data_IF_934215972058
#
_entry.id   IF_934215972058
#
_cell.length_a   1.000
_cell.length_b   1.000
_cell.length_c   1.000
_cell.angle_alpha   90.00
_cell.angle_beta   90.00
_cell.angle_gamma   90.00
#
_symmetry.space_group_name_H-M   'P 1'
#
loop_
_entity.id
_entity.type
_entity.pdbx_description
1 polymer ?
#
# COMPACT_ATOMS: atom_id res chain seq x y z
N UNK A 1 7.36 20.44 -11.26
CA UNK A 1 9.00 19.79 -10.96
C UNK A 1 9.58 19.81 -9.80
N UNK A 2 9.65 18.82 -8.82
CA UNK A 2 9.58 18.38 -7.36
C UNK A 2 11.06 19.32 -6.45
N UNK A 3 11.14 20.27 -5.99
CA UNK A 3 12.39 20.93 -5.56
C UNK A 3 12.59 19.84 -3.95
N UNK A 4 13.93 19.95 -3.75
CA UNK A 4 14.48 19.73 -2.47
C UNK A 4 14.82 20.89 -1.21
N UNK A 5 14.38 21.39 -0.26
CA UNK A 5 14.69 22.17 0.38
C UNK A 5 16.15 22.35 0.99
N UNK A 6 16.85 23.19 1.41
CA UNK A 6 18.24 22.90 2.24
C UNK A 6 18.11 22.16 3.47
N UNK A 7 19.09 21.02 3.72
CA UNK A 7 19.63 20.50 5.12
C UNK A 7 20.45 20.97 5.66
N UNK A 8 20.43 21.14 7.20
CA UNK A 8 21.13 21.97 7.77
C UNK A 8 21.97 20.71 8.04
N UNK A 9 23.90 21.05 7.80
CA UNK A 9 24.96 20.44 8.07
C UNK A 9 24.97 19.90 9.36
N UNK A 10 24.68 20.35 10.78
CA UNK A 10 24.53 19.26 11.53
C UNK A 10 23.81 18.45 11.88
N UNK A 11 22.77 18.30 10.92
CA UNK A 11 21.42 17.35 10.57
C UNK A 11 22.46 16.20 9.81
N UNK A 12 23.28 16.11 9.15
CA UNK A 12 24.16 15.60 8.03
C UNK A 12 25.06 14.87 8.52
N UNK A 13 26.19 15.47 9.83
CA UNK A 13 26.85 15.23 9.88
C UNK A 13 26.47 13.90 11.44
N UNK A 14 25.30 14.09 11.95
CA UNK A 14 25.09 12.69 12.85
C UNK A 14 24.94 11.99 11.94
N UNK A 15 24.58 11.95 10.60
CA UNK A 15 24.54 10.83 9.70
C UNK A 15 25.10 9.80 10.23
N UNK A 16 25.03 8.13 10.93
CA UNK A 16 25.90 7.22 11.25
C UNK A 16 26.65 6.87 9.74
N UNK A 17 27.75 6.25 9.79
CA UNK A 17 28.33 6.18 8.66
C UNK A 17 27.90 4.79 7.54
N UNK A 18 27.58 4.17 8.19
CA UNK A 18 26.91 2.74 8.23
C UNK A 18 25.46 3.00 7.73
N UNK A 19 25.08 3.73 8.01
CA UNK A 19 23.34 4.08 7.21
C UNK A 19 23.44 5.54 6.49
N UNK A 20 24.61 6.06 6.15
CA UNK A 20 24.55 7.59 5.61
C UNK A 20 23.87 7.63 4.00
N UNK A 21 24.88 6.05 2.99
CA UNK A 21 24.49 6.24 1.63
C UNK A 21 25.94 6.22 1.17
N UNK A 22 27.08 5.93 1.96
CA UNK A 22 28.33 5.51 1.70
C UNK A 22 28.20 3.94 0.50
N UNK A 23 29.48 3.45 0.14
CA UNK A 23 29.29 2.46 -0.36
C UNK A 23 29.79 1.37 0.56
N UNK A 24 29.31 0.19 0.50
CA UNK A 24 29.70 -1.18 1.94
C UNK A 24 31.09 -1.14 2.13
N UNK A 25 31.91 -1.00 1.38
CA UNK A 25 33.41 -1.04 1.39
C UNK A 25 33.45 0.61 2.36
N UNK A 26 33.42 1.50 1.50
CA UNK A 26 34.00 2.47 2.29
C UNK A 26 33.42 2.88 3.72
N UNK A 27 32.06 2.17 3.98
CA UNK A 27 31.53 2.53 5.63
C UNK A 27 32.05 1.52 6.36
N UNK A 28 32.59 0.39 5.49
CA UNK A 28 33.59 -0.80 6.68
C UNK A 28 34.67 -0.40 6.64
N UNK A 29 35.66 0.11 6.00
CA UNK A 29 36.80 1.04 6.01
C UNK A 29 36.76 2.05 7.55
N UNK A 30 35.67 3.03 7.15
CA UNK A 30 35.73 3.98 7.97
C UNK A 30 35.65 3.79 9.37
N UNK A 31 34.17 2.36 9.44
CA UNK A 31 34.08 2.06 10.67
C UNK A 31 34.85 1.23 11.44
N UNK A 32 36.12 0.21 10.72
CA UNK A 32 36.97 0.05 11.55
C UNK A 32 38.17 0.90 12.00
N UNK A 33 38.16 1.97 11.23
CA UNK A 33 38.86 3.16 11.26
C UNK A 33 38.79 3.56 12.80
N UNK A 34 37.13 3.09 13.52
CA UNK A 34 36.31 4.04 14.36
C UNK A 34 36.06 5.52 14.20
N UNK A 35 35.64 5.92 12.78
CA UNK A 35 35.35 7.14 12.17
C UNK A 35 33.65 6.62 12.29
N UNK A 36 32.68 7.39 13.03
CA UNK A 36 31.00 6.87 13.57
C UNK A 36 30.12 7.98 12.67
N UNK A 37 30.66 8.89 12.12
CA UNK A 37 29.35 9.67 11.87
C UNK A 37 30.63 10.55 10.51
N UNK A 38 29.72 11.21 9.83
CA UNK A 38 29.66 12.07 8.50
C UNK A 38 30.67 13.17 9.16
N UNK A 39 30.31 13.63 10.08
CA UNK A 39 30.71 14.54 10.78
C UNK A 39 32.29 14.69 10.94
N UNK A 40 32.54 13.30 11.63
CA UNK A 40 34.02 12.60 12.01
C UNK A 40 34.39 12.90 10.75
N UNK A 41 34.30 11.94 9.81
CA UNK A 41 34.42 11.90 8.11
C UNK A 41 35.08 13.07 6.93
N UNK A 42 34.04 14.01 7.69
CA UNK A 42 34.04 15.32 7.13
C UNK A 42 35.39 16.10 7.72
N UNK A 43 36.46 15.44 8.89
CA UNK A 43 37.45 16.57 9.59
C UNK A 43 38.62 15.93 9.07
N UNK A 44 38.52 15.05 8.53
CA UNK A 44 39.67 13.96 7.73
C UNK A 44 40.16 14.29 6.56
N UNK A 45 41.25 15.03 6.49
CA UNK A 45 41.89 15.55 4.82
C UNK A 45 41.96 13.96 4.14
N UNK A 46 41.78 14.41 3.04
CA UNK A 46 41.61 13.58 1.31
C UNK A 46 42.61 12.32 1.56
N UNK A 47 43.94 13.51 1.78
CA UNK A 47 44.79 12.64 2.20
C UNK A 47 45.18 11.42 3.00
N UNK A 48 45.18 12.00 4.21
CA UNK A 48 44.93 10.77 5.69
C UNK A 48 43.28 9.70 5.52
N UNK A 49 43.05 9.62 4.03
CA UNK A 49 41.86 8.72 4.09
C UNK A 49 42.71 7.94 3.83
N UNK A 50 43.65 7.73 2.39
CA UNK A 50 44.38 6.58 2.37
C UNK A 50 44.78 5.90 2.47
N UNK A 51 45.27 6.22 4.01
CA UNK A 51 46.13 5.53 4.98
C UNK A 51 45.07 4.97 5.97
N UNK A 52 44.17 4.99 5.91
CA UNK A 52 43.02 3.89 6.42
C UNK A 52 43.61 2.67 5.67
N UNK A 53 43.65 1.58 7.11
CA UNK A 53 43.41 0.04 6.35
C UNK A 53 42.53 -0.33 5.32
N UNK A 54 42.78 -1.10 4.03
CA UNK A 54 41.82 -1.50 3.34
C UNK A 54 41.22 -0.78 2.22
N UNK A 55 41.18 1.05 2.25
CA UNK A 55 40.55 1.80 1.71
C UNK A 55 41.31 2.27 0.48
N UNK A 56 40.81 2.03 -0.90
CA UNK A 56 41.29 2.23 -1.67
C UNK A 56 41.03 3.51 -3.01
N UNK A 57 41.77 3.55 -4.01
CA UNK A 57 41.48 4.65 -5.19
C UNK A 57 40.09 4.83 -5.37
N UNK A 58 39.52 3.86 -5.59
CA UNK A 58 37.75 3.33 -5.69
C UNK A 58 36.90 3.88 -4.57
N UNK A 59 36.98 3.71 -3.59
CA UNK A 59 36.47 4.05 -2.14
C UNK A 59 36.34 5.43 -1.75
N UNK A 60 37.76 5.93 -1.93
CA UNK A 60 37.92 7.72 -1.44
C UNK A 60 37.14 8.39 -2.74
N UNK A 61 36.94 7.81 -3.68
CA UNK A 61 36.31 8.73 -5.20
C UNK A 61 34.74 8.44 -4.49
N UNK A 62 33.99 7.32 -4.29
CA UNK A 62 32.82 7.29 -3.66
C UNK A 62 32.51 8.50 -2.57
N UNK A 63 33.60 8.35 -1.31
CA UNK A 63 33.57 9.45 -0.42
C UNK A 63 33.36 10.37 -1.00
N UNK A 64 34.57 11.02 -2.23
CA UNK A 64 34.50 12.23 -2.28
C UNK A 64 32.93 12.46 -3.26
N UNK A 65 32.51 12.00 -4.32
CA UNK A 65 31.16 11.59 -4.60
C UNK A 65 29.72 11.83 -3.48
N UNK A 66 29.90 11.06 -2.35
CA UNK A 66 29.26 11.19 -1.53
C UNK A 66 29.47 12.10 -0.74
N UNK A 67 30.24 13.21 -0.68
CA UNK A 67 30.34 14.42 0.20
C UNK A 67 29.90 15.52 -0.68
N UNK A 68 30.40 15.22 -2.07
CA UNK A 68 29.56 16.53 -3.13
C UNK A 68 27.68 16.02 -2.86
N UNK A 69 27.39 15.14 -3.09
CA UNK A 69 26.10 14.99 -3.06
C UNK A 69 25.29 15.56 -1.61
N UNK A 70 26.64 15.35 -0.51
CA UNK A 70 25.76 16.32 1.15
C UNK A 70 25.59 17.79 0.81
N UNK A 71 26.66 18.19 0.12
CA UNK A 71 26.83 20.17 -0.12
C UNK A 71 25.71 20.49 -0.89
N UNK A 72 25.25 19.30 -1.91
CA UNK A 72 24.13 19.66 -2.80
C UNK A 72 22.61 19.93 -2.06
N UNK A 73 22.62 18.82 -1.39
CA UNK A 73 22.06 18.62 0.29
C UNK A 73 21.68 20.13 1.26
N UNK A 74 22.84 20.18 1.59
CA UNK A 74 23.01 21.34 2.23
C UNK A 74 22.79 22.73 1.43
N UNK A 75 22.68 22.89 0.35
CA UNK A 75 21.93 23.94 -0.63
C UNK A 75 20.85 24.25 -0.82
N UNK A 76 19.82 22.85 -0.76
CA UNK A 76 18.76 22.56 -1.12
C UNK A 76 19.29 22.09 -3.11
N UNK A 77 18.13 21.55 -3.29
CA UNK A 77 18.36 21.12 -5.22
C UNK A 77 16.81 21.61 -5.85
N UNK A 78 17.12 22.58 -6.92
CA UNK A 78 16.05 22.87 -7.69
C UNK A 78 16.70 23.39 -9.03
N UNK A 79 15.30 22.03 -10.01
CA UNK A 79 14.69 20.85 -9.83
C UNK A 79 15.61 20.02 -9.35
N UNK A 80 15.01 18.83 -8.74
CA UNK A 80 15.60 17.69 -8.38
C UNK A 80 14.94 16.63 -9.76
N UNK A 81 15.89 15.85 -10.30
CA UNK A 81 15.80 15.32 -11.53
C UNK A 81 15.36 14.12 -11.40
N UNK A 82 14.01 13.77 -12.45
CA UNK A 82 12.91 12.82 -12.44
C UNK A 82 13.68 11.72 -11.16
N UNK A 83 12.37 10.96 -11.06
CA UNK A 83 12.97 10.65 -9.47
C UNK A 83 13.26 8.58 -9.93
N UNK A 84 13.05 8.45 -11.58
CA UNK A 84 13.69 7.43 -12.15
C UNK A 84 15.66 7.57 -12.39
N UNK A 85 15.49 8.78 -12.71
CA UNK A 85 17.48 9.15 -12.70
C UNK A 85 17.82 8.80 -11.55
N UNK A 86 17.02 9.17 -10.46
CA UNK A 86 17.45 9.52 -8.90
C UNK A 86 17.75 7.81 -8.86
N UNK A 87 16.66 7.48 -8.89
CA UNK A 87 16.62 5.77 -8.50
C UNK A 87 18.26 5.04 -9.11
N UNK A 88 18.05 4.97 -10.68
CA UNK A 88 19.42 4.45 -11.07
C UNK A 88 20.76 5.44 -10.78
N UNK A 89 20.74 6.09 -10.20
CA UNK A 89 22.12 6.93 -9.40
C UNK A 89 22.27 5.74 -8.55
N UNK A 90 21.26 5.17 -7.48
CA UNK A 90 21.95 4.22 -6.63
C UNK A 90 21.21 3.28 -6.49
N UNK A 91 20.68 2.46 -7.88
CA UNK A 91 20.75 0.94 -7.66
C UNK A 91 21.27 0.44 -9.45
N UNK A 92 21.87 -0.41 -9.17
CA UNK A 92 22.48 -0.94 -10.52
C UNK A 92 21.56 -1.70 -11.20
N UNK A 93 21.50 -1.49 -12.65
CA UNK A 93 20.57 -2.16 -13.63
C UNK A 93 19.98 -3.48 -13.53
N UNK A 94 21.05 -4.53 -12.83
CA UNK A 94 20.74 -5.83 -12.89
C UNK A 94 19.57 -5.60 -11.41
N UNK A 95 19.74 -5.20 -10.42
CA UNK A 95 18.87 -5.10 -9.31
C UNK A 95 17.66 -4.26 -9.26
N UNK A 96 17.70 -3.19 -9.91
CA UNK A 96 17.05 -2.42 -10.50
C UNK A 96 15.86 -2.64 -11.66
N UNK A 97 16.00 -3.85 -12.33
CA UNK A 97 15.40 -4.02 -13.13
C UNK A 97 14.22 -5.29 -12.56
N UNK A 98 14.84 -6.01 -11.38
CA UNK A 98 13.95 -6.50 -10.26
C UNK A 98 13.15 -5.84 -9.70
N UNK A 99 13.66 -4.64 -8.92
CA UNK A 99 12.94 -3.05 -8.37
C UNK A 99 11.40 -3.14 -9.05
N UNK A 100 11.50 -2.76 -10.75
CA UNK A 100 10.86 -2.02 -11.61
C UNK A 100 9.37 -3.23 -11.75
N UNK A 101 9.71 -4.61 -11.74
CA UNK A 101 8.74 -5.51 -11.76
C UNK A 101 8.13 -5.60 -10.41
N UNK A 102 9.09 -6.07 -9.26
CA UNK A 102 8.28 -6.34 -7.91
C UNK A 102 7.54 -5.06 -7.50
N UNK A 103 7.34 -3.81 -7.96
CA UNK A 103 7.05 -3.06 -7.94
C UNK A 103 5.87 -2.57 -8.82
N UNK A 104 5.61 -2.98 -9.59
CA UNK A 104 5.09 -2.36 -10.81
C UNK A 104 5.82 -1.11 -11.03
N UNK A 105 6.85 -0.73 -11.26
CA UNK A 105 7.06 0.56 -11.58
C UNK A 105 6.82 0.89 -13.50
N UNK A 106 7.40 -0.33 -14.08
CA UNK A 106 7.32 0.16 -15.58
C UNK A 106 6.08 -1.08 -16.08
N UNK A 107 4.92 -0.02 -17.40
CA UNK A 107 3.95 -0.95 -17.75
C UNK A 107 2.74 -0.37 -16.97
N UNK A 108 1.78 -0.97 -17.52
CA UNK A 108 -0.14 -0.35 -17.59
C UNK A 108 -0.38 -1.26 -16.29
N UNK A 109 0.18 -1.61 -15.77
CA UNK A 109 -0.11 -2.87 -14.78
C UNK A 109 -0.32 -2.36 -13.31
N UNK A 110 -1.25 -1.53 -13.35
CA UNK A 110 -2.06 -1.58 -11.85
C UNK A 110 -3.64 -1.80 -11.77
N UNK A 111 -3.96 -2.63 -12.47
CA UNK A 111 -5.16 -3.06 -12.33
C UNK A 111 -5.21 -4.05 -10.87
N UNK A 112 -6.54 -3.82 -10.27
CA UNK A 112 -6.35 -4.67 -8.74
C UNK A 112 -6.22 -6.33 -8.72
N UNK A 113 -6.14 -6.73 -9.90
CA UNK A 113 -5.93 -8.03 -9.96
C UNK A 113 -4.42 -8.07 -9.94
N UNK A 114 -3.64 -7.18 -10.18
CA UNK A 114 -1.95 -7.98 -10.45
C UNK A 114 -1.13 -7.43 -9.13
N UNK A 115 -1.18 -8.62 -8.52
CA UNK A 115 -0.36 -9.02 -7.54
C UNK A 115 0.94 -8.85 -8.03
N UNK A 116 1.61 -8.34 -7.04
CA UNK A 116 2.86 -7.61 -7.19
C UNK A 116 4.11 -9.03 -7.96
N UNK A 117 4.73 -9.19 -8.94
CA UNK A 117 4.88 -10.10 -9.38
C UNK A 117 5.92 -10.93 -8.58
N UNK A 118 5.61 -12.35 -8.25
CA UNK A 118 6.22 -12.99 -6.99
C UNK A 118 7.92 -12.97 -7.44
N UNK A 119 8.65 -12.88 -6.15
CA UNK A 119 10.11 -13.53 -6.14
C UNK A 119 9.97 -14.75 -7.29
N UNK A 120 9.47 -15.53 -7.17
CA UNK A 120 9.56 -16.83 -8.11
C UNK A 120 9.26 -16.33 -9.83
N UNK A 121 7.60 -15.82 -9.66
CA UNK A 121 7.23 -15.64 -11.60
C UNK A 121 8.55 -14.54 -11.64
N UNK A 122 9.38 -13.41 -10.91
CA UNK A 122 10.51 -12.51 -11.84
C UNK A 122 11.97 -13.62 -11.84
N UNK A 123 12.20 -14.87 -11.23
CA UNK A 123 13.57 -15.70 -11.28
C UNK A 123 13.22 -16.34 -12.35
N UNK A 124 11.84 -17.09 -12.80
CA UNK A 124 11.30 -18.31 -13.92
C UNK A 124 11.50 -17.04 -15.13
N UNK A 125 11.32 -15.49 -15.09
CA UNK A 125 11.38 -14.72 -16.43
C UNK A 125 12.79 -14.53 -16.85
N UNK A 126 13.53 -14.53 -15.46
CA UNK A 126 14.81 -14.21 -16.09
C UNK A 126 15.77 -14.89 -15.42
N UNK A 127 15.34 -16.42 -15.47
CA UNK A 127 16.16 -17.56 -15.44
C UNK A 127 17.18 -17.57 -14.32
N UNK A 128 16.71 -17.00 -13.40
CA UNK A 128 17.39 -16.81 -11.82
C UNK A 128 16.84 -17.64 -10.87
N UNK A 129 17.45 -17.82 -10.19
CA UNK A 129 16.86 -18.20 -8.76
C UNK A 129 15.49 -17.75 -8.06
N UNK A 130 14.84 -17.93 -7.10
CA UNK A 130 13.86 -17.13 -6.31
C UNK A 130 15.00 -16.45 -5.36
N UNK A 131 15.93 -17.23 -5.14
CA UNK A 131 16.18 -16.55 -3.84
C UNK A 131 17.42 -15.61 -4.81
N UNK A 132 17.67 -15.64 -5.56
CA UNK A 132 19.26 -14.97 -5.82
C UNK A 132 18.00 -13.49 -6.19
N UNK A 133 16.90 -13.36 -6.71
CA UNK A 133 15.86 -12.23 -7.11
C UNK A 133 15.77 -11.68 -5.21
N UNK A 134 15.46 -12.31 -4.03
CA UNK A 134 15.19 -12.08 -3.22
C UNK A 134 16.47 -11.10 -2.92
N UNK A 135 18.08 -11.31 -2.94
CA UNK A 135 18.53 -10.88 -3.05
C UNK A 135 19.41 -9.75 -3.29
N UNK A 136 18.50 -9.58 -4.63
CA UNK A 136 18.82 -8.38 -5.89
C UNK A 136 17.94 -7.50 -5.14
N UNK A 137 16.30 -7.68 -4.84
CA UNK A 137 15.30 -7.09 -4.19
C UNK A 137 15.87 -6.14 -2.57
N UNK A 138 16.21 -7.39 -2.04
CA UNK A 138 17.48 -7.12 -0.68
C UNK A 138 17.64 -5.69 -1.14
N UNK A 139 18.97 -5.82 -1.73
CA UNK A 139 20.31 -4.99 -2.12
C UNK A 139 19.79 -3.56 -2.61
N UNK A 140 18.40 -3.40 -3.70
CA UNK A 140 17.93 -2.12 -4.34
C UNK A 140 17.65 -1.72 -2.82
N UNK A 141 16.75 -2.46 -2.23
CA UNK A 141 16.05 -1.80 -1.04
C UNK A 141 16.85 -1.19 -0.06
N UNK A 142 17.81 -1.61 0.55
CA UNK A 142 19.11 -1.09 1.62
C UNK A 142 19.92 -0.14 0.71
N UNK A 143 19.96 -0.62 -0.55
CA UNK A 143 20.83 1.14 -0.80
C UNK A 143 19.65 2.31 -1.16
N UNK A 144 17.80 2.24 -1.17
CA UNK A 144 17.08 3.65 -1.58
C UNK A 144 16.61 3.17 0.15
N UNK A 145 17.19 2.83 1.12
CA UNK A 145 16.83 3.00 2.40
C UNK A 145 18.29 3.74 3.20
N UNK A 146 19.06 3.89 2.40
CA UNK A 146 20.43 4.65 2.66
C UNK A 146 19.89 6.77 3.22
N UNK A 147 20.35 7.10 4.20
CA UNK A 147 19.85 8.77 4.60
C UNK A 147 20.23 9.05 3.24
N UNK A 148 21.13 9.22 2.28
CA UNK A 148 21.27 10.02 1.33
C UNK A 148 19.92 9.87 0.48
N UNK A 149 19.65 8.65 -0.08
CA UNK A 149 18.77 8.12 -0.59
C UNK A 149 16.85 8.32 -0.66
N UNK A 150 16.81 8.30 0.76
CA UNK A 150 15.69 8.57 1.36
C UNK A 150 15.83 9.77 1.58
N UNK A 151 16.80 11.32 1.73
CA UNK A 151 16.07 12.72 1.59
C UNK A 151 16.10 12.96 0.10
N UNK A 152 16.46 12.46 -0.65
CA UNK A 152 17.15 12.56 -2.34
C UNK A 152 14.96 12.23 -3.05
N UNK A 153 14.83 11.43 -2.27
CA UNK A 153 13.16 10.43 -2.59
C UNK A 153 12.22 11.37 -2.25
N UNK A 154 12.43 11.89 -0.93
CA UNK A 154 11.10 12.29 0.30
C UNK A 154 10.57 13.68 -0.31
N UNK A 155 10.71 14.13 -1.44
CA UNK A 155 9.74 15.35 -1.94
C UNK A 155 8.96 14.18 -2.92
N UNK A 156 9.26 13.33 -3.63
CA UNK A 156 8.05 12.72 -3.95
C UNK A 156 7.30 12.38 -3.62
N UNK A 157 7.48 11.31 -2.26
CA UNK A 157 6.76 10.85 -1.55
C UNK A 157 6.14 11.48 -0.59
N UNK A 158 6.31 13.58 -0.33
CA UNK A 158 5.35 13.78 -0.09
C UNK A 158 4.91 14.53 -1.58
N UNK A 159 4.48 14.86 -2.72
CA UNK A 159 3.78 14.97 -3.10
C UNK A 159 2.55 13.92 -3.44
N UNK A 160 2.82 12.86 -3.27
CA UNK A 160 2.04 11.28 -3.26
C UNK A 160 1.09 11.25 -1.62
N UNK A 161 2.00 11.65 -0.95
CA UNK A 161 1.55 11.80 0.64
C UNK A 161 0.12 13.28 0.83
N UNK A 162 0.56 14.33 -0.04
CA UNK A 162 -0.58 15.61 -0.49
C UNK A 162 -1.25 14.71 -1.13
N UNK A 163 -1.10 13.97 -2.37
CA UNK A 163 -2.20 13.51 -3.30
C UNK A 163 -3.51 12.50 -2.33
N UNK A 164 -2.81 11.59 -1.84
CA UNK A 164 -3.48 10.99 -0.30
C UNK A 164 -4.23 11.67 0.37
N UNK A 165 -3.85 12.89 1.11
CA UNK A 165 -4.68 12.92 1.89
C UNK A 165 -5.48 14.33 1.59
N UNK A 166 -5.75 15.06 0.50
CA UNK A 166 -6.27 15.28 -0.81
C UNK A 166 -7.85 14.49 -0.56
N UNK A 167 -7.73 13.17 -0.53
CA UNK A 167 -8.44 12.30 -1.21
C UNK A 167 -9.00 11.33 0.48
N UNK A 168 -9.28 12.36 1.38
CA UNK A 168 -9.38 11.44 3.23
C UNK A 168 -8.68 10.65 2.98
N UNK A 169 -7.32 10.85 2.81
CA UNK A 169 -6.27 9.56 3.22
C UNK A 169 -6.82 8.60 2.59
N UNK A 170 -7.39 8.28 2.10
CA UNK A 170 -7.34 6.58 1.11
C UNK A 170 -7.30 7.23 0.05
N UNK A 171 -6.81 6.10 -1.27
CA UNK A 171 -6.27 6.85 -2.28
C UNK A 171 -6.30 5.23 -2.74
N UNK A 172 -7.01 4.50 -3.67
CA UNK A 172 -6.55 3.61 -4.47
C UNK A 172 -5.69 3.53 -5.63
N UNK A 173 -4.78 2.41 -5.95
CA UNK A 173 -4.33 1.83 -7.06
C UNK A 173 -4.50 3.03 -8.82
N UNK A 174 -5.93 2.85 -8.79
CA UNK A 174 -6.73 3.20 -10.18
C UNK A 174 -6.49 4.49 -9.53
N UNK A 175 -7.24 5.04 -8.92
CA UNK A 175 -6.97 6.86 -8.43
C UNK A 175 -5.85 7.03 -8.39
N UNK A 176 -4.73 6.80 -8.10
CA UNK A 176 -3.50 7.10 -8.20
C UNK A 176 -3.20 7.41 -9.59
N UNK A 177 -3.52 6.85 -10.92
CA UNK A 177 -3.44 7.32 -11.79
C UNK A 177 -3.59 8.67 -12.27
N UNK A 178 -4.31 9.32 -11.92
CA UNK A 178 -4.67 10.74 -11.56
C UNK A 178 -2.85 12.09 -12.04
N UNK A 179 -1.33 10.78 -11.29
CA UNK A 179 -0.48 11.03 -11.27
C UNK A 179 0.41 10.69 -12.32
N UNK A 180 -0.16 10.00 -13.57
CA UNK A 180 0.37 9.33 -14.74
C UNK A 180 0.51 11.04 -15.72
N UNK A 181 1.91 10.21 -16.56
CA UNK A 181 2.18 11.56 -17.05
C UNK A 181 3.04 12.82 -16.64
N UNK A 182 3.25 12.76 -15.38
CA UNK A 182 3.60 13.36 -14.00
C UNK A 182 5.39 13.72 -14.84
N UNK A 183 6.06 15.12 -15.25
CA UNK A 183 7.32 14.69 -15.42
C UNK A 183 8.42 14.65 -14.40
N UNK A 184 8.08 14.79 -13.59
CA UNK A 184 8.34 14.11 -11.95
C UNK A 184 8.87 12.82 -11.84
N UNK A 185 7.84 12.04 -12.50
CA UNK A 185 8.13 10.21 -12.58
C UNK A 185 8.41 10.07 -13.57
N UNK A 186 8.53 10.92 -14.66
CA UNK A 186 8.98 10.37 -16.38
C UNK A 186 8.14 8.73 -16.46
N UNK A 187 8.68 8.05 -17.24
CA UNK A 187 8.02 6.55 -16.97
C UNK A 187 7.60 5.47 -15.83
N UNK A 188 7.50 6.31 -14.84
CA UNK A 188 7.56 5.12 -13.59
C UNK A 188 5.69 5.59 -13.40
N UNK A 189 4.95 4.33 -13.35
CA UNK A 189 3.60 4.04 -12.68
C UNK A 189 3.35 4.85 -11.18
N UNK A 190 2.53 5.40 -11.30
CA UNK A 190 2.42 6.37 -9.48
C UNK A 190 1.61 5.43 -8.93
N UNK A 191 0.73 4.15 -8.95
CA UNK A 191 0.68 3.37 -8.25
C UNK A 191 1.67 2.57 -7.88
N UNK A 192 2.25 2.19 -8.69
CA UNK A 192 3.73 1.31 -8.32
C UNK A 192 5.11 1.89 -7.50
N UNK A 193 5.16 3.72 -7.55
CA UNK A 193 5.88 4.25 -6.95
C UNK A 193 5.62 4.71 -5.33
N UNK A 194 3.69 4.73 -5.11
CA UNK A 194 2.91 4.45 -3.43
C UNK A 194 3.23 3.42 -3.10
N UNK A 195 4.00 2.35 -3.94
CA UNK A 195 4.44 0.68 -3.58
C UNK A 195 5.37 0.64 -2.83
N UNK A 196 6.35 1.25 -3.62
CA UNK A 196 7.81 1.19 -3.01
C UNK A 196 7.73 2.31 -2.32
N UNK A 197 7.43 3.36 -1.98
CA UNK A 197 7.23 5.04 -0.89
C UNK A 197 6.86 3.83 0.28
N UNK A 198 5.35 3.05 0.07
CA UNK A 198 5.36 2.11 1.28
C UNK A 198 6.07 1.27 2.23
N UNK A 199 7.37 0.88 0.81
CA UNK A 199 8.14 0.15 1.71
C UNK A 199 9.28 0.92 1.83
N UNK A 200 9.64 2.35 1.93
CA UNK A 200 10.49 3.45 1.92
C UNK A 200 10.11 4.25 3.49
N UNK A 201 9.34 4.55 3.15
CA UNK A 201 8.52 5.87 4.56
C UNK A 201 7.40 5.47 5.06
N UNK A 202 7.29 5.62 6.72
CA UNK A 202 6.75 4.91 7.37
C UNK A 202 5.18 5.67 7.15
N UNK A 203 4.97 6.63 6.72
CA UNK A 203 3.94 7.90 6.50
C UNK A 203 3.36 7.26 5.71
N UNK A 204 3.38 6.41 4.50
CA UNK A 204 2.73 5.67 3.73
C UNK A 204 2.42 4.49 3.99
N UNK A 205 1.18 4.26 4.07
CA UNK A 205 0.71 2.33 4.61
C UNK A 205 -0.03 2.07 3.43
N UNK A 206 0.48 0.50 3.09
CA UNK A 206 -0.16 0.36 1.99
C UNK A 206 -1.20 -0.83 2.65
N UNK A 207 -2.38 -0.20 2.66
CA UNK A 207 -3.46 -2.03 3.22
C UNK A 207 -4.65 -2.29 2.44
N UNK A 208 -5.26 -3.62 2.28
CA UNK A 208 -6.35 -4.02 0.94
C UNK A 208 -6.22 -2.86 0.26
N UNK A 209 -5.22 -3.43 -1.00
CA UNK A 209 -5.30 -2.57 -1.93
C UNK A 209 -5.48 -0.94 -2.03
N UNK A 210 -5.61 -0.81 -0.88
CA UNK A 210 -5.07 1.10 -1.27
C UNK A 210 -4.10 1.47 -0.43
N UNK A 211 -3.82 3.11 -0.30
CA UNK A 211 -2.73 3.57 0.26
C UNK A 211 -3.12 4.57 1.10
N UNK A 212 -2.87 5.15 2.38
CA UNK A 212 -2.75 5.72 3.35
C UNK A 212 -1.89 6.37 4.29
N UNK A 213 -2.30 7.53 4.56
CA UNK A 213 -1.25 8.31 5.32
C UNK A 213 -1.58 8.18 7.25
N UNK A 214 -2.57 7.35 7.36
CA UNK A 214 -3.26 6.87 8.53
C UNK A 214 -2.32 5.36 8.97
N UNK A 215 -1.83 5.88 10.24
CA UNK A 215 -1.01 4.72 10.67
C UNK A 215 -1.65 3.22 10.85
N UNK A 216 -0.67 2.13 10.65
CA UNK A 216 -1.76 0.77 10.56
C UNK A 216 -2.16 0.15 12.10
N UNK A 217 -1.67 0.66 13.29
CA UNK A 217 -2.16 0.32 14.33
C UNK A 217 -3.95 1.31 14.47
N UNK A 218 -3.77 2.31 14.15
CA UNK A 218 -5.14 3.15 13.68
C UNK A 218 -6.23 2.95 13.00
N UNK A 219 -5.48 2.13 11.60
CA UNK A 219 -6.11 1.17 10.94
C UNK A 219 -6.97 0.88 11.27
N UNK A 220 -6.13 -0.40 12.01
CA UNK A 220 -6.61 -1.71 12.41
C UNK A 220 -8.11 -1.78 13.32
N UNK A 221 -7.63 -0.54 14.27
CA UNK A 221 -8.82 -0.69 15.21
C UNK A 221 -9.90 0.25 14.44
N UNK A 222 -9.85 1.26 13.59
CA UNK A 222 -10.91 1.20 13.05
C UNK A 222 -11.56 0.63 12.06
N UNK A 223 -10.93 -0.16 11.76
CA UNK A 223 -11.35 -1.40 10.83
C UNK A 223 -12.25 -2.66 11.77
N UNK A 224 -11.61 -2.66 13.01
CA UNK A 224 -12.22 -3.96 14.21
C UNK A 224 -13.63 -2.89 14.33
N UNK A 225 -13.50 -2.02 14.58
CA UNK A 225 -14.91 -1.23 15.34
C UNK A 225 -16.04 -0.95 14.51
N UNK A 226 -15.22 -0.53 13.30
CA UNK A 226 -16.67 -0.82 11.85
C UNK A 226 -17.19 -1.79 11.82
N UNK A 227 -16.02 -3.08 12.03
CA UNK A 227 -17.14 -4.79 11.65
C UNK A 227 -18.00 -4.84 12.98
N UNK A 228 -17.50 -4.39 14.23
CA UNK A 228 -18.11 -4.95 14.60
C UNK A 228 -19.38 -3.88 15.12
N UNK A 229 -19.93 -1.85 14.35
CA UNK A 229 -20.56 -1.88 13.99
C UNK A 229 -21.81 -2.56 13.33
N UNK A 230 -21.43 -3.06 12.38
CA UNK A 230 -21.62 -3.51 11.25
C UNK A 230 -22.91 -4.71 12.04
N UNK A 231 -21.93 -5.83 12.80
CA UNK A 231 -22.35 -6.33 13.03
C UNK A 231 -23.56 -6.57 14.45
N UNK A 232 -23.65 -5.57 15.05
CA UNK A 232 -24.76 -5.15 15.82
C UNK A 232 -26.09 -4.38 14.82
N UNK A 233 -25.83 -4.33 13.60
CA UNK A 233 -26.76 -4.40 12.61
C UNK A 233 -27.75 -5.73 12.13
N UNK A 234 -29.18 -5.12 11.95
CA UNK A 234 -30.05 -6.44 11.32
C UNK A 234 -30.25 -6.12 10.10
N UNK A 235 -30.06 -5.06 9.82
CA UNK A 235 -29.52 -4.54 7.99
C UNK A 235 -28.72 -4.23 7.40
N UNK A 236 -28.29 -3.97 5.63
CA UNK A 236 -26.78 -3.25 5.47
C UNK A 236 -27.50 -1.72 5.81
N UNK A 237 -26.41 -1.30 6.32
CA UNK A 237 -26.02 0.57 6.05
C UNK A 237 -25.16 1.35 5.63
N UNK A 238 -25.31 2.39 5.33
CA UNK A 238 -24.41 3.37 4.40
C UNK A 238 -23.62 3.32 5.88
N UNK A 239 -22.39 4.31 4.73
CA UNK A 239 -20.86 5.12 5.50
C UNK A 239 -21.38 6.14 5.85
N UNK A 240 -22.27 6.87 5.71
CA UNK A 240 -23.36 7.72 6.74
C UNK A 240 -23.78 7.90 7.92
N UNK A 241 -24.31 6.51 7.75
CA UNK A 241 -25.23 6.19 9.27
C UNK A 241 -23.58 5.41 10.19
N UNK A 242 -22.81 4.51 9.66
CA UNK A 242 -21.97 4.25 10.35
C UNK A 242 -20.61 5.52 10.86
N UNK A 243 -20.69 6.26 10.14
CA UNK A 243 -20.08 7.92 10.34
C UNK A 243 -20.36 8.35 11.91
N UNK A 244 -21.89 8.28 11.69
CA UNK A 244 -22.43 9.21 12.94
C UNK A 244 -22.47 8.24 14.12
N UNK A 245 -22.84 7.02 13.81
CA UNK A 245 -22.84 6.09 14.94
C UNK A 245 -21.23 5.63 16.08
N UNK A 246 -20.70 5.37 14.80
CA UNK A 246 -18.97 5.45 15.39
C UNK A 246 -18.48 6.88 16.18
N UNK A 247 -19.00 8.24 15.61
CA UNK A 247 -18.63 9.59 16.02
C UNK A 247 -19.38 9.28 17.47
N UNK A 248 -20.50 8.90 18.03
CA UNK A 248 -21.40 8.89 18.81
C UNK A 248 -20.67 7.95 19.75
N UNK A 249 -20.37 7.12 19.65
CA UNK A 249 -20.30 5.73 20.53
C UNK A 249 -18.77 5.40 21.08
N UNK A 250 -18.01 5.28 20.14
CA UNK A 250 -16.53 5.26 19.95
C UNK A 250 -15.73 6.11 18.79
N UNK A 251 -15.38 7.02 19.41
CA UNK A 251 -15.45 8.34 18.39
C UNK A 251 -13.59 8.82 18.45
N UNK A 252 -13.08 7.58 19.22
CA UNK A 252 -11.42 7.81 19.27
C UNK A 252 -10.89 6.98 18.20
N UNK A 253 -11.02 5.76 17.69
CA UNK A 253 -10.16 5.39 15.86
C UNK A 253 -10.68 6.35 15.05
N UNK A 254 -11.81 6.79 14.48
CA UNK A 254 -12.34 7.13 13.70
C UNK A 254 -11.29 8.77 13.96
N UNK A 255 -11.84 9.66 15.07
CA UNK A 255 -11.19 11.11 14.93
C UNK A 255 -10.03 10.96 14.88
N UNK A 256 -9.21 10.44 15.30
CA UNK A 256 -7.58 9.77 14.96
C UNK A 256 -7.18 9.67 13.87
N UNK A 257 -8.16 9.14 13.01
CA UNK A 257 -7.84 9.18 11.40
C UNK A 257 -7.96 10.41 10.86
N UNK A 258 -8.61 11.75 11.24
CA UNK A 258 -8.23 13.02 10.65
C UNK A 258 -8.91 12.91 9.49
N UNK A 259 -10.02 12.44 9.26
CA UNK A 259 -10.87 12.75 7.80
C UNK A 259 -11.61 14.35 7.50
N UNK A 260 -11.36 14.59 6.30
CA UNK A 260 -12.03 15.62 6.33
C UNK A 260 -13.72 15.27 6.49
N UNK A 261 -14.13 13.93 5.55
CA UNK A 261 -15.03 13.41 5.37
C UNK A 261 -15.22 11.83 5.99
N UNK A 262 -15.80 12.00 7.20
CA UNK A 262 -15.71 10.67 7.84
C UNK A 262 -15.95 9.58 6.94
N UNK A 263 -17.39 9.69 6.45
CA UNK A 263 -18.45 8.69 5.83
C UNK A 263 -17.54 8.22 4.40
N UNK A 264 -17.30 9.29 3.47
CA UNK A 264 -15.92 8.59 2.47
C UNK A 264 -15.01 8.01 2.38
N UNK A 265 -14.04 8.15 3.88
CA UNK A 265 -12.75 7.25 4.61
C UNK A 265 -13.65 5.85 4.53
N UNK A 266 -14.93 6.06 5.42
CA UNK A 266 -15.18 4.88 5.56
C UNK A 266 -15.64 3.94 4.84
N UNK A 267 -16.23 4.31 3.62
CA UNK A 267 -17.17 3.90 2.46
C UNK A 267 -15.58 3.12 1.47
N UNK A 268 -14.23 4.09 1.19
CA UNK A 268 -13.31 3.62 0.64
C UNK A 268 -12.56 2.71 1.46
N UNK A 269 -12.35 2.44 2.98
CA UNK A 269 -12.00 1.50 3.73
C UNK A 269 -12.84 0.27 3.16
N UNK A 270 -14.03 0.17 3.34
CA UNK A 270 -15.14 -1.30 3.71
C UNK A 270 -15.23 -1.68 2.20
N UNK A 271 -15.30 -0.73 1.42
CA UNK A 271 -15.24 -0.81 -0.46
C UNK A 271 -14.07 -2.22 -0.58
N UNK A 272 -13.10 -1.81 0.00
CA UNK A 272 -12.12 -2.89 -0.06
C UNK A 272 -11.50 -4.14 1.23
N UNK A 273 -12.60 -3.71 1.93
CA UNK A 273 -12.17 -4.82 3.34
C UNK A 273 -13.01 -6.26 2.71
N UNK A 274 -12.19 -7.32 2.94
CA UNK A 274 -12.72 -8.32 2.22
C UNK A 274 -13.28 -9.49 3.31
N UNK A 275 -13.75 -9.29 4.35
CA UNK A 275 -15.14 -9.60 5.26
C UNK A 275 -16.32 -8.98 4.95
N UNK A 276 -16.23 -7.82 4.60
CA UNK A 276 -17.58 -6.97 3.97
C UNK A 276 -18.00 -6.90 2.95
N UNK A 277 -19.33 -7.27 2.73
CA UNK A 277 -20.87 -7.66 2.04
C UNK A 277 -20.87 -5.79 1.38
N UNK A 278 -21.18 -5.59 0.24
CA UNK A 278 -21.66 -4.47 -0.22
C UNK A 278 -22.74 -4.59 -0.66
N UNK A 279 -23.46 -3.68 -0.78
CA UNK A 279 -24.68 -3.73 -2.30
C UNK A 279 -24.90 -2.87 -2.95
N UNK A 280 -25.74 -3.15 -3.63
CA UNK A 280 -25.52 -1.84 -5.27
C UNK A 280 -25.64 -0.60 -4.71
N UNK A 281 -26.10 -0.44 -3.75
CA UNK A 281 -26.31 0.81 -3.26
C UNK A 281 -25.22 1.58 -2.13
N UNK A 282 -24.24 0.97 -1.93
CA UNK A 282 -23.49 1.45 -0.84
C UNK A 282 -23.61 1.24 0.11
N UNK A 283 -24.58 0.16 0.49
CA UNK A 283 -24.72 -0.48 1.89
C UNK A 283 -23.94 -1.31 2.15
N UNK A 284 -23.52 -1.47 3.69
CA UNK A 284 -22.63 -2.51 3.94
C UNK A 284 -23.22 -3.13 5.21
N UNK A 285 -22.86 -4.38 5.03
CA UNK A 285 -23.00 -5.60 6.38
C UNK A 285 -21.97 -6.72 5.98
N UNK A 286 -21.97 -7.49 7.36
CA UNK A 286 -20.80 -8.52 7.69
C UNK A 286 -21.56 -9.50 8.47
N UNK A 287 -22.64 -9.92 8.83
CA UNK A 287 -23.27 -11.12 9.62
C UNK A 287 -24.06 -11.44 8.66
N UNK A 288 -24.10 -12.91 9.02
CA UNK A 288 -25.01 -14.19 8.24
C UNK A 288 -26.32 -13.57 8.33
N UNK A 289 -27.06 -13.35 9.10
CA UNK A 289 -28.20 -12.96 9.30
C UNK A 289 -28.75 -12.16 8.36
N UNK A 290 -28.19 -10.94 7.86
CA UNK A 290 -28.57 -9.94 7.35
C UNK A 290 -28.33 -10.93 5.52
N UNK A 291 -27.59 -11.71 5.10
CA UNK A 291 -27.10 -12.61 4.37
C UNK A 291 -28.27 -12.72 4.20
N UNK A 292 -28.83 -13.96 5.18
CA UNK A 292 -30.28 -14.89 4.94
C UNK A 292 -31.12 -14.00 4.12
N UNK A 293 -31.16 -12.84 5.37
CA UNK A 293 -32.63 -11.82 4.58
C UNK A 293 -32.75 -11.31 3.29
N UNK A 294 -31.79 -11.08 3.01
CA UNK A 294 -31.18 -10.75 0.92
C UNK A 294 -31.39 -12.12 0.21
N UNK A 295 -31.03 -13.49 0.81
CA UNK A 295 -31.56 -14.60 -0.20
C UNK A 295 -32.50 -14.62 -0.27
N UNK A 296 -33.68 -14.58 1.02
CA UNK A 296 -35.12 -14.59 1.56
C UNK A 296 -35.77 -13.65 0.23
N UNK A 297 -35.64 -12.57 0.10
CA UNK A 297 -35.82 -11.31 -0.52
C UNK A 297 -35.51 -12.05 -1.81
N UNK A 298 -34.76 -12.30 -2.44
CA UNK A 298 -34.28 -12.85 -3.58
C UNK A 298 -35.08 -14.15 -4.23
N UNK A 299 -35.62 -15.58 -3.13
CA UNK A 299 -36.26 -16.38 -3.30
C UNK A 299 -38.08 -15.46 -3.42
N UNK A 300 -38.32 -14.75 -2.63
CA UNK A 300 -39.44 -14.04 -2.68
C UNK A 300 -40.05 -13.15 -4.27
N UNK A 301 -38.66 -12.49 -4.87
CA UNK A 301 -38.69 -11.88 -6.01
C UNK A 301 -38.80 -12.80 -7.03
N UNK A 302 -38.26 -14.23 -6.97
CA UNK A 302 -38.25 -15.25 -8.26
C UNK A 302 -39.67 -15.90 -8.28
N UNK A 303 -39.96 -16.17 -6.60
CA UNK A 303 -41.69 -16.87 -6.75
C UNK A 303 -41.52 -17.88 -5.50
N UNK A 304 -42.08 -18.63 -4.97
CA UNK A 304 -42.37 -19.62 -4.29
C UNK A 304 -41.55 -21.21 -4.88
N UNK A 305 -41.38 -21.05 -5.54
CA UNK A 305 -40.39 -22.44 -5.72
C UNK A 305 -39.17 -21.87 -6.44
N UNK A 306 -38.44 -21.51 -6.01
CA UNK A 306 -37.13 -20.93 -7.03
C UNK A 306 -36.16 -21.91 -7.07
N UNK A 307 -35.57 -21.91 -8.28
CA UNK A 307 -34.28 -22.00 -8.59
C UNK A 307 -33.60 -21.73 -8.07
N UNK A 308 -31.75 -22.63 -7.77
CA UNK A 308 -30.52 -22.16 -7.06
C UNK A 308 -30.09 -21.01 -8.12
N UNK A 309 -30.23 -21.27 -9.29
CA UNK A 309 -29.59 -20.57 -10.20
C UNK A 309 -29.94 -18.68 -10.19
N UNK A 310 -31.99 -18.60 -10.29
CA UNK A 310 -32.38 -17.76 -10.22
C UNK A 310 -32.38 -16.65 -9.55
N UNK A 311 -32.56 -17.56 -7.63
CA UNK A 311 -31.82 -16.77 -6.27
C UNK A 311 -30.68 -16.58 -6.12
N UNK A 312 -29.40 -17.20 -6.87
CA UNK A 312 -28.20 -16.30 -7.21
C UNK A 312 -28.35 -15.59 -8.06
N UNK A 313 -29.04 -15.32 -9.23
CA UNK A 313 -28.89 -14.38 -9.77
C UNK A 313 -29.66 -12.70 -9.23
N UNK A 314 -30.88 -13.09 -8.63
CA UNK A 314 -31.54 -12.05 -7.50
C UNK A 314 -30.71 -11.10 -6.80
N UNK A 315 -30.05 -12.53 -5.63
CA UNK A 315 -29.45 -12.20 -5.05
C UNK A 315 -27.59 -10.95 -5.10
N UNK A 316 -27.49 -11.55 -6.81
CA UNK A 316 -26.18 -10.85 -6.94
C UNK A 316 -26.50 -9.71 -7.66
N UNK A 317 -27.87 -9.49 -8.35
CA UNK A 317 -28.92 -8.31 -8.40
C UNK A 317 -28.29 -7.05 -7.38
N UNK A 318 -28.89 -7.43 -6.03
CA UNK A 318 -28.54 -6.74 -5.11
C UNK A 318 -27.23 -6.45 -4.23
N UNK A 319 -26.04 -7.04 -4.89
CA UNK A 319 -24.42 -6.96 -4.37
C UNK A 319 -23.51 -6.27 -5.45
N UNK A 320 -23.12 -5.71 -4.98
CA UNK A 320 -21.56 -4.74 -5.59
C UNK A 320 -20.92 -6.02 -6.76
N UNK A 321 -21.14 -5.49 -7.78
CA UNK A 321 -20.13 -6.31 -8.93
C UNK A 321 -18.98 -7.22 -8.03
N UNK A 322 -18.13 -6.65 -8.03
CA UNK A 322 -17.12 -7.55 -7.12
C UNK A 322 -17.18 -7.92 -6.16
N UNK A 323 -17.89 -7.78 -5.24
CA UNK A 323 -18.84 -8.73 -3.91
C UNK A 323 -19.56 -10.00 -4.13
N UNK A 324 -19.63 -9.83 -5.26
CA UNK A 324 -20.79 -11.38 -5.53
C UNK A 324 -20.34 -12.53 -5.08
N UNK A 325 -21.68 -13.82 -4.92
CA UNK A 325 -21.31 -14.40 -4.71
C UNK A 325 -21.15 -15.48 -5.62
N UNK A 326 -20.49 -16.82 -6.25
CA UNK A 326 -20.67 -17.88 -6.83
C UNK A 326 -21.86 -18.73 -6.54
N UNK A 327 -22.92 -19.20 -7.46
CA UNK A 327 -23.73 -20.24 -7.36
C UNK A 327 -23.33 -21.29 -6.21
N UNK A 328 -21.97 -21.69 -6.36
CA UNK A 328 -22.04 -23.04 -5.27
C UNK A 328 -21.62 -22.50 -4.02
N UNK A 329 -21.61 -21.49 -4.05
CA UNK A 329 -21.38 -20.49 -1.99
C UNK A 329 -23.20 -20.21 -1.53
N UNK A 330 -23.70 -19.73 -2.53
CA UNK A 330 -25.38 -19.50 -2.16
C UNK A 330 -25.86 -21.03 -2.16
N UNK A 331 -25.82 -21.76 -2.99
CA UNK A 331 -26.37 -23.15 -2.88
C UNK A 331 -25.68 -23.63 -1.20
N UNK A 332 -24.40 -23.52 -0.82
CA UNK A 332 -24.37 -24.15 0.63
C UNK A 332 -24.84 -23.39 1.32
N UNK A 333 -25.26 -22.40 1.18
CA UNK A 333 -25.80 -21.45 2.39
C UNK A 333 -27.42 -22.16 2.46
N UNK A 334 -28.00 -22.11 1.02
CA UNK A 334 -29.27 -22.73 0.88
C UNK A 334 -29.71 -24.46 1.39
N UNK A 335 -28.56 -24.60 1.24
CA UNK A 335 -28.71 -26.04 1.80
C UNK A 335 -28.34 -26.23 3.40
N UNK A 336 -27.38 -25.14 4.07
CA UNK A 336 -27.20 -25.24 5.26
C UNK A 336 -27.71 -24.77 6.49
N UNK A 337 -28.85 -23.62 5.80
CA UNK A 337 -29.24 -22.44 6.98
C UNK A 337 -30.91 -23.29 6.85
N UNK A 338 -30.71 -23.19 8.30
CA UNK A 338 -32.61 -23.65 8.70
C UNK A 338 -33.66 -22.41 8.42
N UNK A 339 -33.73 -21.53 8.14
CA UNK A 339 -34.75 -20.99 6.65
C UNK A 339 -34.83 -20.85 5.55
N UNK A 340 -34.41 -21.76 4.54
CA UNK A 340 -34.39 -22.33 3.56
C UNK A 340 -35.03 -23.69 3.75
N UNK A 341 -35.74 -24.27 2.59
CA UNK A 341 -36.00 -25.39 2.47
C UNK A 341 -36.04 -26.27 1.24
N UNK A 342 -34.81 -27.02 0.77
CA UNK A 342 -35.39 -27.56 -0.18
C UNK A 342 -36.35 -28.48 -0.72
N UNK A 343 -37.39 -27.80 -1.55
CA UNK A 343 -38.31 -28.90 -2.15
C UNK A 343 -38.31 -29.53 -2.87
N UNK A 344 -37.57 -29.56 -4.01
CA UNK A 344 -37.13 -30.51 -5.35
C UNK A 344 -35.78 -30.40 -5.59
N UNK A 345 -35.60 -31.14 -6.44
CA UNK A 345 -34.19 -31.20 -7.21
C UNK A 345 -33.78 -29.56 -7.40
N UNK A 346 -32.69 -29.02 -6.93
CA UNK A 346 -32.82 -27.84 -7.55
C UNK A 346 -33.52 -26.50 -7.21
N UNK A 347 -34.39 -26.24 -6.89
CA UNK A 347 -35.39 -25.50 -6.08
C UNK A 347 -35.97 -25.50 -4.56
N UNK A 348 -35.62 -24.01 -4.09
CA UNK A 348 -35.73 -23.75 -2.51
C UNK A 348 -36.59 -22.87 -2.53
N UNK A 349 -37.48 -23.01 -0.92
CA UNK A 349 -38.56 -22.01 -0.71
C UNK A 349 -37.94 -21.53 0.56
N UNK A 350 -38.85 -20.71 1.11
CA UNK A 350 -38.84 -20.35 2.38
C UNK A 350 -38.86 -21.20 3.82
N UNK A 351 -38.35 -21.70 4.46
CA UNK A 351 -38.82 -22.60 5.78
C UNK A 351 -40.36 -22.37 6.24
N UNK A 352 -41.36 -23.09 6.44
CA UNK A 352 -42.80 -22.71 7.18
C UNK A 352 -42.12 -21.89 8.35
N UNK A 353 -43.02 -20.87 8.85
CA UNK A 353 -43.00 -20.35 9.81
C UNK A 353 -41.72 -18.96 10.30
N UNK A 354 -40.94 -19.02 9.30
CA UNK A 354 -40.07 -18.47 9.00
C UNK A 354 -40.26 -16.97 8.63
N UNK A 355 -40.26 -15.65 10.10
CA UNK A 355 -40.47 -14.82 10.00
C UNK A 355 -39.06 -13.77 9.62
N UNK A 356 -38.58 -12.85 8.40
CA UNK A 356 -37.31 -12.40 8.03
C UNK A 356 -37.87 -11.08 8.13
#
# INVERSE_FOLDING_TARGET
MVSLPPIKRSQIDQWPVSASGLSPRAANCLTRARIRTIGELRKIPSADLLNIRSLGKVSLRDIRSFLNKTKDLEQGINPLPPIRTLIQQFVDRGDRAVLEQRFGLIGSRISPEIERMSLQAIGEQCSRTRERIRQCEQCAMDRLRTRLACHLLRPYADKMVTTIDSRDKILSAEEALILSGDPDFQDYHPGGLLLLFSALFPDITYHNEYFTTISPNTLLSLEEEMLNALDAQSAPVSSTFLAEYLLTNRPGPLKSCGFVHPEQGIERILLRNPKVVVTTHLEFFTNQEVLIKLLARAIQRVGAFAHYRDISQQYNEMIHPTRQLGVGSILKILNGDQHFTRVERAHYALAPGTRI
#
